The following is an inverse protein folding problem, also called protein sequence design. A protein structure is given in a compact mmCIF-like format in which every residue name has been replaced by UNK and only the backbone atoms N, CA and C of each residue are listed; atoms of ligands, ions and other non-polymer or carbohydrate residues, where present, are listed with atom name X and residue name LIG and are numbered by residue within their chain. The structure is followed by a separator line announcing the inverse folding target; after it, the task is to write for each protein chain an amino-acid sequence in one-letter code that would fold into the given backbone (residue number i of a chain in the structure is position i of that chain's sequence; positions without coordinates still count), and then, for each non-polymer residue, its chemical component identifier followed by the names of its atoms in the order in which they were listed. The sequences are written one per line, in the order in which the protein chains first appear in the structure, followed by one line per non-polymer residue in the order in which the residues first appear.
data_IF_477041474838
#
_entry.id   IF_477041474838
#
_cell.length_a   1.000
_cell.length_b   1.000
_cell.length_c   1.000
_cell.angle_alpha   90.00
_cell.angle_beta   90.00
_cell.angle_gamma   90.00
#
_symmetry.space_group_name_H-M   'P 1'
#
loop_
_entity.id
_entity.type
_entity.pdbx_description
1 polymer ?
#
# COMPACT_ATOMS: atom_id res chain seq x y z
N UNK A 1 0.16 15.98 -26.54
CA UNK A 1 1.41 15.83 -26.16
C UNK A 1 2.05 14.51 -27.54
N UNK A 2 2.99 15.12 -28.48
CA UNK A 2 2.98 13.77 -28.88
C UNK A 2 4.10 12.79 -29.14
N UNK A 3 3.93 11.98 -29.91
CA UNK A 3 4.13 10.51 -29.36
C UNK A 3 5.56 10.04 -29.54
N UNK A 4 6.40 9.48 -28.44
CA UNK A 4 8.21 9.26 -28.99
C UNK A 4 8.19 8.41 -29.96
N UNK A 5 9.47 8.35 -30.40
CA UNK A 5 9.60 7.39 -31.71
C UNK A 5 9.65 6.07 -31.04
N UNK A 6 8.88 5.28 -31.85
CA UNK A 6 8.69 3.77 -31.49
C UNK A 6 8.29 3.60 -30.26
N UNK A 7 6.78 4.09 -29.68
CA UNK A 7 5.66 3.71 -28.74
C UNK A 7 5.78 2.52 -28.02
N UNK A 8 5.85 1.90 -26.92
CA UNK A 8 5.19 0.81 -26.53
C UNK A 8 4.00 1.24 -25.84
N UNK A 9 3.54 2.20 -25.27
CA UNK A 9 2.60 2.22 -24.13
C UNK A 9 1.66 3.91 -24.37
N UNK A 10 0.96 3.58 -24.89
CA UNK A 10 0.28 5.04 -24.51
C UNK A 10 1.42 6.41 -25.29
N UNK A 11 1.65 5.94 -26.48
CA UNK A 11 2.58 7.16 -26.95
C UNK A 11 4.08 6.94 -26.94
N UNK A 12 4.06 6.27 -25.43
CA UNK A 12 5.46 6.51 -24.61
C UNK A 12 6.14 5.18 -24.91
N UNK A 13 7.76 5.66 -25.17
CA UNK A 13 9.15 4.67 -25.70
C UNK A 13 8.96 3.81 -24.08
N UNK A 14 9.62 2.84 -24.36
CA UNK A 14 10.86 2.80 -23.04
C UNK A 14 10.99 3.35 -22.06
N UNK A 15 12.04 4.32 -22.68
CA UNK A 15 13.14 5.10 -22.04
C UNK A 15 12.20 6.43 -21.23
N UNK A 16 11.12 6.78 -21.91
CA UNK A 16 10.06 7.55 -21.43
C UNK A 16 9.52 6.69 -20.10
N UNK A 17 8.77 5.62 -20.24
CA UNK A 17 7.97 5.21 -19.14
C UNK A 17 9.38 4.57 -17.85
N UNK A 18 10.48 4.29 -18.43
CA UNK A 18 11.58 4.17 -17.41
C UNK A 18 11.69 5.28 -16.55
N UNK A 19 11.67 6.48 -17.34
CA UNK A 19 12.00 7.87 -16.41
C UNK A 19 10.57 7.99 -15.66
N UNK A 20 9.17 7.84 -15.86
CA UNK A 20 8.03 7.42 -15.21
C UNK A 20 8.10 6.70 -14.59
N UNK A 21 8.52 5.74 -14.26
CA UNK A 21 8.52 4.09 -13.23
C UNK A 21 9.42 4.19 -12.05
N UNK A 22 10.60 5.48 -12.57
CA UNK A 22 11.57 5.75 -11.20
C UNK A 22 11.38 6.49 -10.30
N UNK A 23 10.90 6.84 -9.49
CA UNK A 23 10.48 7.92 -8.56
C UNK A 23 11.86 8.07 -7.97
N UNK A 24 12.96 7.76 -8.05
CA UNK A 24 14.42 8.65 -8.10
C UNK A 24 14.16 9.81 -9.02
N UNK A 25 14.05 9.60 -10.15
CA UNK A 25 14.38 10.84 -10.79
C UNK A 25 13.54 11.90 -11.03
N UNK A 26 12.41 11.87 -9.81
CA UNK A 26 11.68 13.35 -10.05
C UNK A 26 12.28 13.99 -9.01
N UNK A 27 13.89 13.35 -7.94
CA UNK A 27 13.91 14.41 -6.77
C UNK A 27 16.08 14.25 -7.28
N UNK A 28 16.50 15.33 -6.78
CA UNK A 28 18.01 15.33 -7.08
C UNK A 28 18.35 14.41 -5.87
N UNK A 29 18.18 14.29 -4.70
CA UNK A 29 18.88 12.95 -3.88
C UNK A 29 18.38 12.37 -2.99
N UNK A 30 17.52 11.21 -3.04
CA UNK A 30 16.35 10.13 -2.76
C UNK A 30 17.39 9.43 -1.24
N UNK A 31 18.42 9.62 -0.98
CA UNK A 31 18.79 9.14 0.17
C UNK A 31 18.54 9.62 1.23
N UNK A 32 18.34 11.05 1.40
CA UNK A 32 17.62 11.14 3.09
C UNK A 32 16.35 10.76 3.62
N UNK A 33 15.51 10.65 1.53
CA UNK A 33 13.66 10.38 2.20
C UNK A 33 13.97 8.67 2.40
N UNK A 34 14.94 8.09 2.20
CA UNK A 34 14.91 6.75 2.15
C UNK A 34 15.60 6.32 3.46
N UNK A 35 16.75 7.17 3.80
CA UNK A 35 17.66 7.08 5.49
C UNK A 35 16.12 7.44 5.97
N UNK A 36 14.83 8.43 6.19
CA UNK A 36 13.60 8.83 7.13
C UNK A 36 12.99 7.81 7.26
N UNK A 37 12.99 6.54 6.27
CA UNK A 37 11.83 5.15 6.62
C UNK A 37 12.41 4.75 7.52
N UNK A 38 13.65 4.88 7.57
CA UNK A 38 14.50 4.26 8.99
C UNK A 38 14.45 4.50 10.02
N UNK A 39 14.69 6.04 10.29
CA UNK A 39 15.00 6.75 11.30
C UNK A 39 13.45 7.08 11.92
N UNK A 40 12.80 7.22 11.06
CA UNK A 40 11.28 7.26 11.66
C UNK A 40 10.79 5.93 12.40
N UNK A 41 11.01 5.01 11.70
CA UNK A 41 10.24 3.81 12.19
C UNK A 41 10.79 3.95 13.73
N UNK A 42 12.16 3.83 13.58
CA UNK A 42 12.82 3.74 15.03
C UNK A 42 12.94 4.20 15.92
N UNK A 43 12.11 5.74 15.40
CA UNK A 43 11.70 6.41 16.48
C UNK A 43 10.24 6.44 17.09
N UNK A 44 9.34 5.59 16.09
CA UNK A 44 7.90 5.52 16.82
C UNK A 44 8.13 4.06 17.51
N UNK A 45 8.79 3.01 17.03
CA UNK A 45 9.28 1.89 17.69
C UNK A 45 10.07 2.44 18.94
N UNK A 46 10.50 3.22 19.58
CA UNK A 46 10.83 4.03 20.59
C UNK A 46 9.89 4.17 21.36
N UNK A 47 9.17 5.06 20.98
CA UNK A 47 8.03 5.51 21.56
C UNK A 47 6.48 5.20 21.42
N UNK A 48 6.77 4.04 21.29
CA UNK A 48 5.46 2.42 21.68
C UNK A 48 5.68 1.66 22.56
N UNK A 49 4.72 0.87 22.30
CA UNK A 49 5.01 -0.54 22.73
C UNK A 49 4.86 -1.62 22.41
N UNK A 50 5.43 -1.51 21.26
CA UNK A 50 5.44 -2.42 19.88
C UNK A 50 5.87 -3.89 20.34
N UNK A 51 5.07 -5.07 19.58
CA UNK A 51 4.68 -6.60 19.70
C UNK A 51 5.64 -7.02 18.78
N UNK A 52 6.90 -6.79 18.28
CA UNK A 52 7.29 -7.50 17.16
C UNK A 52 7.76 -8.94 16.82
N UNK A 53 7.84 -9.32 15.36
CA UNK A 53 7.86 -10.40 14.77
C UNK A 53 6.84 -11.37 15.48
N UNK A 54 5.81 -10.97 15.77
CA UNK A 54 4.87 -12.18 15.51
C UNK A 54 4.33 -12.89 13.89
N UNK A 55 4.46 -14.08 14.27
CA UNK A 55 4.56 -15.00 12.79
C UNK A 55 2.58 -15.02 12.69
N UNK A 56 2.30 -14.74 11.45
CA UNK A 56 0.79 -15.06 10.48
C UNK A 56 0.79 -15.73 10.02
N UNK A 57 2.17 -16.77 9.32
CA UNK A 57 2.16 -18.00 8.05
C UNK A 57 3.34 -18.59 8.65
N UNK A 58 3.31 -19.83 7.69
CA UNK A 58 4.48 -21.07 7.90
C UNK A 58 5.66 -20.38 7.53
N UNK A 59 5.88 -19.27 6.55
CA UNK A 59 7.18 -19.35 5.97
C UNK A 59 8.17 -17.82 6.81
N UNK A 60 9.42 -18.11 6.61
CA UNK A 60 10.41 -17.16 7.51
C UNK A 60 9.96 -15.36 7.41
N UNK A 61 9.55 -15.19 6.30
CA UNK A 61 9.11 -13.73 5.62
C UNK A 61 7.58 -13.41 6.26
N UNK A 62 6.77 -14.33 6.77
CA UNK A 62 5.63 -14.41 7.31
C UNK A 62 5.60 -13.50 8.81
N UNK A 63 5.78 -12.34 9.03
CA UNK A 63 5.87 -12.16 10.25
C UNK A 63 5.19 -10.49 10.14
N UNK A 64 4.37 -10.09 11.20
CA UNK A 64 4.12 -8.40 11.73
C UNK A 64 4.48 -7.91 12.96
N UNK A 65 4.22 -6.68 12.83
CA UNK A 65 4.71 -6.02 13.89
C UNK A 65 3.60 -5.46 14.51
N UNK A 66 3.19 -5.73 15.67
CA UNK A 66 1.86 -4.77 15.85
C UNK A 66 2.35 -4.02 17.30
N UNK A 67 1.32 -2.49 17.02
CA UNK A 67 1.32 -1.58 17.53
C UNK A 67 -0.11 -1.28 18.19
N UNK A 68 0.12 -1.85 19.21
CA UNK A 68 -1.59 -2.04 20.23
C UNK A 68 -1.97 -0.43 20.65
N UNK A 69 -3.02 -0.32 20.49
CA UNK A 69 -3.74 1.18 21.33
C UNK A 69 -4.76 1.29 22.07
N UNK A 70 -4.69 0.23 23.16
CA UNK A 70 -5.25 0.04 23.93
C UNK A 70 -6.68 -1.26 23.94
N UNK A 71 -7.58 -1.00 24.38
CA UNK A 71 -8.42 -2.63 24.55
C UNK A 71 -9.85 -1.82 23.13
N UNK A 72 -9.63 -2.82 21.87
CA UNK A 72 -11.20 -2.79 21.04
C UNK A 72 -10.50 -1.82 20.08
N UNK A 73 -9.41 -0.97 19.99
CA UNK A 73 -9.16 -0.26 18.90
C UNK A 73 -8.95 -0.70 17.74
N UNK A 74 -9.65 0.63 16.39
CA UNK A 74 -9.42 -0.14 15.47
C UNK A 74 -8.15 0.16 14.88
N UNK A 75 -7.71 -1.03 13.56
CA UNK A 75 -6.10 -1.42 13.24
C UNK A 75 -6.10 -0.93 12.22
N UNK A 76 -4.42 0.04 11.97
CA UNK A 76 -4.44 0.20 10.40
C UNK A 76 -3.02 -0.52 10.07
N UNK A 77 -3.53 -1.34 8.96
CA UNK A 77 -2.38 -2.60 8.47
C UNK A 77 -1.92 -2.25 7.52
N UNK A 78 -0.53 -1.53 7.67
CA UNK A 78 0.26 -1.29 6.69
C UNK A 78 1.43 -1.64 5.40
N UNK A 79 1.61 -1.82 4.48
CA UNK A 79 2.02 -2.51 3.68
C UNK A 79 2.94 -1.66 2.84
N UNK A 80 4.59 -2.36 2.84
CA UNK A 80 5.56 -1.66 2.30
C UNK A 80 5.54 -1.39 0.73
N UNK A 81 6.33 -0.57 0.95
CA UNK A 81 6.79 -0.56 -1.02
C UNK A 81 8.35 -0.95 -1.53
N UNK A 82 8.49 -0.64 -2.35
CA UNK A 82 10.19 -1.79 -2.54
C UNK A 82 10.53 -2.17 -3.67
N UNK A 83 8.91 -1.60 -4.68
CA UNK A 83 9.00 -2.49 -5.92
C UNK A 83 9.15 -4.25 -6.03
N UNK A 84 8.38 -4.70 -4.31
CA UNK A 84 8.26 -6.24 -4.72
C UNK A 84 9.47 -6.81 -4.35
N UNK A 85 10.60 -6.12 -4.37
CA UNK A 85 12.32 -6.63 -4.08
C UNK A 85 12.57 -6.68 -3.01
N UNK A 86 12.73 -4.88 -2.13
CA UNK A 86 13.01 -4.40 -1.22
C UNK A 86 12.03 -4.14 -0.34
N UNK A 87 12.85 -3.94 1.11
CA UNK A 87 12.50 -2.93 2.25
C UNK A 87 11.65 -4.41 2.52
N UNK A 88 11.08 -3.51 3.93
CA UNK A 88 10.54 -4.55 5.22
C UNK A 88 9.50 -4.17 6.09
N UNK A 89 9.19 -4.47 6.74
CA UNK A 89 8.72 -4.04 8.18
C UNK A 89 9.23 -3.20 8.76
N UNK A 90 10.65 -3.18 8.70
CA UNK A 90 11.53 -2.42 9.84
C UNK A 90 11.66 -1.12 9.61
N UNK A 91 10.90 -0.53 8.19
CA UNK A 91 11.26 0.60 7.88
C UNK A 91 9.72 1.30 7.67
N UNK A 92 8.91 0.39 8.09
CA UNK A 92 7.74 0.59 7.85
C UNK A 92 6.11 1.09 9.38
N UNK A 93 6.84 1.11 10.19
CA UNK A 93 6.13 1.74 11.35
C UNK A 93 6.19 3.25 11.90
N UNK A 94 6.90 3.83 10.77
CA UNK A 94 6.99 5.47 10.74
C UNK A 94 5.52 6.11 11.38
N UNK A 95 4.53 5.34 11.12
CA UNK A 95 3.03 6.47 11.72
C UNK A 95 2.83 5.64 13.09
N UNK A 96 3.44 4.84 13.64
CA UNK A 96 2.90 4.23 14.68
C UNK A 96 2.26 5.08 15.81
N UNK A 97 3.67 5.99 16.12
CA UNK A 97 3.30 7.05 16.79
C UNK A 97 2.15 7.67 17.01
N UNK A 98 2.20 8.16 15.70
CA UNK A 98 0.78 9.31 15.62
C UNK A 98 -0.72 8.53 15.26
N UNK A 99 -0.61 7.38 14.87
CA UNK A 99 -1.94 6.77 14.89
C UNK A 99 -2.32 6.27 16.54
N UNK A 100 -1.26 5.34 17.17
CA UNK A 100 -1.24 5.00 18.52
C UNK A 100 -2.10 6.46 19.29
N UNK A 101 -1.31 7.65 19.23
CA UNK A 101 -1.91 9.02 19.94
C UNK A 101 -2.95 9.50 19.44
N UNK A 102 -3.81 8.56 18.29
CA UNK A 102 -5.28 8.90 18.08
C UNK A 102 -6.85 7.62 18.73
N UNK A 103 -5.58 6.37 18.85
CA UNK A 103 -6.23 5.43 19.77
C UNK A 103 -6.17 4.22 18.53
N UNK A 104 -5.51 4.55 17.63
CA UNK A 104 -5.64 3.24 16.49
C UNK A 104 -4.13 2.71 16.44
N UNK A 105 -4.63 1.36 16.55
CA UNK A 105 -3.35 0.49 16.31
C UNK A 105 -2.87 0.50 15.16
N UNK A 106 -1.89 -0.19 14.72
CA UNK A 106 -0.96 -0.21 13.85
C UNK A 106 -0.58 -1.80 13.75
N UNK A 107 -0.32 -2.17 12.31
CA UNK A 107 0.16 -3.41 12.03
C UNK A 107 1.29 -3.13 11.02
N UNK A 108 2.59 -3.65 11.34
CA UNK A 108 3.78 -3.46 9.63
C UNK A 108 3.52 -4.95 9.22
N UNK A 109 3.14 -5.18 7.95
CA UNK A 109 3.10 -6.02 7.43
C UNK A 109 4.53 -6.17 6.92
N UNK A 110 5.43 -7.88 7.07
CA UNK A 110 5.95 -8.70 6.38
C UNK A 110 5.82 -9.43 5.03
N UNK A 111 6.80 -9.13 3.79
CA UNK A 111 6.10 -10.16 2.93
C UNK A 111 7.55 -10.41 2.55
N UNK A 112 7.50 -11.83 2.21
CA UNK A 112 8.44 -12.71 1.15
C UNK A 112 8.57 -11.50 -0.40
N UNK A 113 9.98 -11.23 -0.82
CA UNK A 113 10.17 -10.78 -1.87
C UNK A 113 10.98 -11.41 -3.32
N UNK A 114 10.64 -10.81 -4.52
CA UNK A 114 10.98 -11.22 -5.47
C UNK A 114 12.33 -11.35 -5.62
N UNK A 115 13.21 -12.01 -6.06
CA UNK A 115 12.66 -13.27 -7.04
C UNK A 115 12.16 -14.49 -5.77
N UNK A 116 12.49 -14.35 -4.77
CA UNK A 116 12.06 -15.53 -4.22
C UNK A 116 10.61 -16.21 -3.97
N UNK A 117 10.17 -15.56 -4.49
CA UNK A 117 8.43 -15.46 -4.80
C UNK A 117 8.07 -15.13 -5.56
N UNK A 118 6.65 -15.43 -6.47
CA UNK A 118 6.11 -14.84 -7.00
C UNK A 118 5.33 -13.48 -6.61
N UNK A 119 5.06 -13.04 -7.35
CA UNK A 119 3.73 -11.41 -7.25
C UNK A 119 2.59 -12.08 -6.71
N UNK A 120 2.11 -13.14 -7.37
CA UNK A 120 1.09 -14.10 -6.87
C UNK A 120 0.83 -14.50 -5.30
N UNK A 121 1.85 -15.29 -4.90
CA UNK A 121 2.49 -15.12 -3.54
C UNK A 121 2.88 -14.18 -2.23
N UNK A 122 3.09 -13.14 -2.97
CA UNK A 122 3.33 -11.69 -2.32
C UNK A 122 1.65 -11.36 -2.02
N UNK A 123 0.82 -11.61 -2.78
CA UNK A 123 -0.45 -11.12 -2.68
C UNK A 123 -1.13 -11.90 -1.60
N UNK A 124 -0.98 -13.40 -1.56
CA UNK A 124 -1.48 -14.45 -0.83
C UNK A 124 -1.02 -13.84 0.55
N UNK A 125 0.07 -13.79 0.87
CA UNK A 125 0.92 -13.41 1.76
C UNK A 125 0.17 -11.81 2.53
N UNK A 126 -0.34 -11.23 1.86
CA UNK A 126 -0.79 -9.88 2.44
C UNK A 126 -2.19 -10.17 2.61
N UNK A 127 -3.35 -11.18 2.02
CA UNK A 127 -3.94 -11.27 2.38
C UNK A 127 -4.27 -12.69 3.77
N UNK A 128 -2.93 -13.00 4.21
CA UNK A 128 -3.02 -13.88 5.17
C UNK A 128 -2.84 -13.35 6.45
N UNK A 129 -1.74 -12.24 5.83
CA UNK A 129 -1.76 -11.14 7.23
C UNK A 129 -3.09 -10.53 7.91
N UNK A 130 -4.10 -10.19 6.77
CA UNK A 130 -5.14 -9.18 7.14
C UNK A 130 -6.55 -10.55 7.67
N UNK A 131 -6.18 -11.57 7.43
CA UNK A 131 -7.06 -12.78 7.74
C UNK A 131 -6.31 -13.20 9.29
N UNK A 132 -5.37 -13.51 9.60
CA UNK A 132 -4.34 -13.88 10.55
C UNK A 132 -4.98 -12.45 11.43
N UNK A 133 -4.80 -11.20 11.18
CA UNK A 133 -5.84 -10.50 12.03
C UNK A 133 -7.28 -10.19 12.62
N UNK A 134 -8.29 -10.78 12.18
CA UNK A 134 -9.53 -11.08 11.80
C UNK A 134 -9.74 -12.02 12.99
N UNK A 135 -8.67 -13.03 12.51
CA UNK A 135 -8.60 -14.21 13.56
C UNK A 135 -8.45 -14.01 15.21
N UNK A 136 -7.01 -13.07 15.07
CA UNK A 136 -6.43 -13.05 16.49
C UNK A 136 -5.80 -11.88 17.16
N UNK A 137 -6.66 -10.87 15.83
CA UNK A 137 -5.92 -9.33 16.52
C UNK A 137 -6.52 -8.95 18.08
N UNK A 138 -7.47 -9.49 18.57
CA UNK A 138 -8.20 -9.38 19.54
C UNK A 138 -7.31 -9.63 20.19
N UNK A 139 -6.53 -10.51 20.34
CA UNK A 139 -5.69 -10.95 21.83
C UNK A 139 -4.50 -9.79 21.89
N UNK A 140 -4.26 -8.56 21.36
CA UNK A 140 -3.73 -7.64 21.02
C UNK A 140 -4.16 -5.98 21.41
N UNK A 141 -5.65 -6.29 21.72
CA UNK A 141 -6.85 -5.38 21.71
C UNK A 141 -7.55 -4.61 20.41
N UNK A 142 -7.13 -4.99 19.52
CA UNK A 142 -7.11 -4.54 17.92
C UNK A 142 -8.98 -4.86 17.25
N UNK A 143 -9.97 -4.42 17.05
CA UNK A 143 -11.02 -5.08 16.40
C UNK A 143 -10.87 -5.31 15.44
N UNK A 144 -11.64 -6.69 15.35
CA UNK A 144 -11.08 -7.23 14.34
C UNK A 144 -12.97 -7.28 13.49
N UNK A 145 -13.37 -6.30 13.49
CA UNK A 145 -14.54 -5.25 12.90
C UNK A 145 -14.13 -3.75 12.44
N UNK A 146 -12.74 -3.62 12.80
CA UNK A 146 -12.59 -2.07 12.25
C UNK A 146 -11.12 -2.38 11.92
N UNK A 147 -10.87 -2.86 10.40
CA UNK A 147 -9.81 -3.20 10.27
C UNK A 147 -9.44 -2.39 8.86
N UNK A 148 -8.31 -1.84 8.76
CA UNK A 148 -8.13 -0.69 7.72
C UNK A 148 -7.14 -1.14 7.56
N UNK A 149 -6.50 -0.50 5.73
CA UNK A 149 -5.54 -0.86 5.39
C UNK A 149 -4.62 0.44 4.21
N UNK A 150 -3.30 0.18 4.61
CA UNK A 150 -2.84 1.29 3.61
C UNK A 150 -1.12 0.78 3.22
N UNK A 151 -0.64 1.42 2.16
CA UNK A 151 0.18 1.08 1.95
C UNK A 151 0.98 2.44 0.54
N UNK A 152 1.94 2.23 0.36
CA UNK A 152 2.52 3.37 -0.82
C UNK A 152 3.05 2.21 -1.55
N UNK A 153 3.61 2.42 -3.08
CA UNK A 153 4.23 2.26 -4.39
C UNK A 153 3.92 0.47 -4.44
N UNK A 154 4.52 -0.50 -4.65
CA UNK A 154 4.32 -1.76 -4.32
C UNK A 154 3.05 -2.10 -3.21
N UNK A 155 3.28 -1.94 -2.05
CA UNK A 155 2.39 -1.27 -0.89
C UNK A 155 0.91 -1.24 -1.44
N UNK A 156 0.99 0.37 -1.96
CA UNK A 156 -0.30 0.34 -2.84
C UNK A 156 -1.00 -0.52 -3.62
N UNK A 157 0.15 -1.24 -4.32
CA UNK A 157 -0.43 -2.09 -4.81
C UNK A 157 -1.13 -3.18 -4.52
N UNK A 158 -0.47 -3.82 -3.38
CA UNK A 158 -0.63 -4.34 -2.35
C UNK A 158 -2.10 -3.82 -2.06
N UNK A 159 -2.56 -2.94 -1.73
CA UNK A 159 -3.67 -2.75 -1.06
C UNK A 159 -4.78 -2.15 -1.69
N UNK A 160 -4.63 -2.41 -3.33
CA UNK A 160 -5.40 -2.63 -4.65
C UNK A 160 -6.31 -4.06 -4.59
N UNK A 161 -5.01 -4.89 -4.24
CA UNK A 161 -5.31 -6.25 -4.33
C UNK A 161 -6.17 -6.83 -3.47
N UNK A 162 -5.95 -6.01 -2.16
CA UNK A 162 -7.00 -6.41 -0.99
C UNK A 162 -8.58 -6.17 -1.57
N UNK A 163 -8.51 -4.82 -2.32
CA UNK A 163 -9.78 -5.00 -2.44
C UNK A 163 -10.71 -5.78 -3.68
N UNK A 164 -9.46 -5.92 -4.28
CA UNK A 164 -10.18 -6.87 -5.65
C UNK A 164 -11.41 -8.17 -4.63
N UNK A 165 -12.65 -8.59 -5.45
CA UNK A 165 -13.50 -9.07 -5.09
C UNK A 165 -13.25 -10.82 -4.80
N UNK A 166 -13.67 -11.20 -4.32
CA UNK A 166 -13.72 -12.59 -3.86
C UNK A 166 -12.61 -13.42 -3.23
N UNK A 167 -11.52 -13.01 -2.87
CA UNK A 167 -10.43 -13.47 -2.11
C UNK A 167 -10.77 -13.86 -0.63
N UNK A 168 -11.94 -12.96 -0.13
CA UNK A 168 -12.24 -13.35 1.28
C UNK A 168 -12.98 -14.46 1.55
N UNK A 169 -13.64 -15.20 0.68
CA UNK A 169 -14.30 -16.27 0.80
C UNK A 169 -13.22 -17.00 0.63
N UNK A 170 -12.12 -17.19 -0.30
CA UNK A 170 -11.73 -18.70 -0.34
C UNK A 170 -10.48 -18.40 1.16
N UNK A 171 -10.25 -17.34 1.74
CA UNK A 171 -9.52 -17.44 2.86
C UNK A 171 -10.50 -17.31 4.12
N UNK A 172 -11.92 -17.90 4.30
CA UNK A 172 -13.01 -17.72 5.45
C UNK A 172 -13.24 -17.22 6.47
N UNK A 173 -13.34 -15.86 5.45
CA UNK A 173 -13.34 -14.35 6.59
C UNK A 173 -14.49 -13.86 5.20
N UNK A 174 -15.37 -12.53 6.41
CA UNK A 174 -16.43 -11.97 5.77
C UNK A 174 -15.66 -10.94 4.44
N UNK A 175 -16.80 -10.62 3.46
CA UNK A 175 -16.65 -9.97 2.09
C UNK A 175 -16.24 -8.58 2.46
N UNK A 176 -16.89 -8.00 3.53
CA UNK A 176 -16.48 -6.72 4.02
C UNK A 176 -15.52 -6.52 5.59
N UNK A 177 -14.21 -7.55 5.61
CA UNK A 177 -13.48 -7.38 6.41
C UNK A 177 -12.83 -6.50 6.49
N UNK A 178 -12.31 -5.66 5.47
CA UNK A 178 -11.37 -4.43 5.21
C UNK A 178 -12.60 -3.26 5.28
N UNK A 179 -12.50 -1.86 6.01
CA UNK A 179 -13.31 -0.83 6.31
C UNK A 179 -13.35 0.08 5.43
N UNK A 180 -11.81 0.63 4.88
CA UNK A 180 -11.08 1.68 4.82
C UNK A 180 -9.89 1.47 4.41
N UNK A 181 -9.50 2.50 3.27
CA UNK A 181 -8.07 1.85 2.68
C UNK A 181 -7.97 2.95 2.39
N UNK A 182 -6.30 2.99 2.06
CA UNK A 182 -5.05 4.10 1.93
C UNK A 182 -3.89 3.49 0.70
N UNK A 183 -3.93 3.91 -0.25
CA UNK A 183 -3.23 3.85 -1.45
C UNK A 183 -2.72 5.24 -1.44
N UNK A 184 -0.98 5.31 -1.65
CA UNK A 184 0.44 6.22 -1.59
C UNK A 184 0.70 5.78 -2.51
N UNK A 185 0.43 6.41 -4.09
CA UNK A 185 1.33 6.14 -5.08
C UNK A 185 1.38 4.72 -5.67
N UNK A 186 0.08 4.02 -5.70
CA UNK A 186 0.11 2.73 -5.83
C UNK A 186 0.06 2.54 -7.20
N UNK A 187 0.40 1.21 -7.77
CA UNK A 187 0.50 0.41 -8.76
C UNK A 187 -0.71 -0.18 -9.09
N UNK A 188 -2.00 0.17 -9.88
CA UNK A 188 -3.36 -0.60 -10.08
C UNK A 188 -3.16 -1.19 -11.32
N UNK A 189 -2.74 -1.01 -12.45
CA UNK A 189 -2.55 -1.43 -13.89
C UNK A 189 -0.64 -1.67 -14.04
N UNK A 190 -0.70 -3.14 -13.88
CA UNK A 190 0.50 -3.34 -14.15
C UNK A 190 1.25 -3.50 -15.10
N UNK A 191 0.10 -3.22 -16.68
CA UNK A 191 0.18 -3.53 -18.05
C UNK A 191 1.88 -2.62 -18.76
N UNK A 192 1.60 -1.63 -18.06
CA UNK A 192 3.40 -0.50 -17.98
C UNK A 192 4.28 -0.80 -17.97
N UNK A 193 4.23 -1.60 -16.50
CA UNK A 193 5.61 -2.30 -16.19
C UNK A 193 6.15 -3.07 -16.90
N UNK A 194 5.48 -3.76 -17.35
CA UNK A 194 6.05 -4.93 -18.63
C UNK A 194 6.97 -4.22 -19.28
N UNK A 195 6.84 -3.11 -19.68
CA UNK A 195 7.70 -2.32 -20.89
C UNK A 195 8.92 -1.50 -20.25
N UNK A 196 9.08 -1.75 -19.00
CA UNK A 196 9.85 -0.89 -18.05
C UNK A 196 11.22 -1.69 -17.63
N UNK A 197 12.36 -1.21 -16.94
CA UNK A 197 13.07 -1.84 -16.17
C UNK A 197 12.92 -2.31 -14.92
N UNK A 198 11.63 -2.35 -14.26
CA UNK A 198 10.91 -3.01 -13.48
C UNK A 198 11.11 -4.69 -14.01
N UNK A 199 10.25 -4.53 -15.15
CA UNK A 199 10.38 -6.13 -15.84
C UNK A 199 11.86 -6.73 -15.87
N UNK A 200 12.59 -6.44 -15.71
CA UNK A 200 14.43 -7.14 -15.58
C UNK A 200 14.54 -8.26 -14.31
N UNK A 201 13.04 -7.88 -13.42
CA UNK A 201 13.40 -8.62 -12.14
C UNK A 201 11.60 -9.16 -11.85
N UNK A 202 10.74 -8.64 -12.77
CA UNK A 202 9.32 -8.87 -11.99
C UNK A 202 9.17 -10.03 -13.17
N UNK A 203 9.56 -9.88 -14.84
CA UNK A 203 9.32 -10.67 -15.93
C UNK A 203 7.75 -11.13 -15.84
N UNK A 204 7.17 -10.30 -15.92
CA UNK A 204 5.93 -10.10 -16.40
C UNK A 204 5.45 -10.93 -17.50
N UNK A 205 4.46 -11.73 -17.17
CA UNK A 205 3.67 -12.05 -18.32
C UNK A 205 2.26 -11.86 -18.54
N UNK A 206 1.42 -11.98 -19.12
CA UNK A 206 0.08 -11.61 -19.42
C UNK A 206 -1.00 -12.02 -18.21
N UNK A 207 -0.54 -13.47 -18.24
CA UNK A 207 -1.46 -13.72 -16.84
C UNK A 207 -1.23 -13.09 -15.80
N UNK A 208 0.12 -12.78 -15.45
CA UNK A 208 0.36 -12.40 -14.18
C UNK A 208 -0.08 -11.27 -13.99
N UNK A 209 -0.02 -10.27 -15.30
CA UNK A 209 -0.83 -8.80 -15.24
C UNK A 209 -1.95 -8.67 -14.95
N UNK A 210 -2.59 -9.82 -15.73
CA UNK A 210 -4.24 -9.68 -15.45
C UNK A 210 -4.59 -10.40 -14.32
N UNK A 211 -3.97 -10.87 -13.30
CA UNK A 211 -4.18 -11.38 -12.18
C UNK A 211 -3.56 -10.17 -10.93
N UNK A 212 -3.21 -8.91 -11.58
CA UNK A 212 -2.53 -9.10 -10.45
C UNK A 212 -2.51 -7.22 -10.33
N UNK A 213 -3.76 -6.56 -11.81
CA UNK A 213 -4.04 -5.64 -11.75
C UNK A 213 -5.01 -4.97 -11.21
N UNK A 214 -5.56 -4.25 -9.51
CA UNK A 214 -6.43 -4.06 -8.94
C UNK A 214 -7.65 -3.37 -9.63
N UNK A 215 -6.88 -2.80 -10.78
CA UNK A 215 -8.09 -1.83 -11.76
C UNK A 215 -9.18 -3.07 -11.96
N UNK A 216 -8.89 -3.74 -12.66
CA UNK A 216 -9.93 -4.78 -13.23
C UNK A 216 -10.05 -6.00 -12.62
N UNK A 217 -9.98 -5.84 -11.50
CA UNK A 217 -10.23 -6.86 -10.30
C UNK A 217 -11.16 -6.53 -9.72
N UNK A 218 -11.63 -5.62 -9.76
CA UNK A 218 -12.67 -5.05 -8.77
C UNK A 218 -13.79 -5.42 -8.60
N UNK A 219 -15.15 -6.23 -8.22
CA UNK A 219 -15.94 -6.50 -8.15
C UNK A 219 -17.38 -5.51 -8.60
N UNK A 220 -18.72 -6.02 -8.56
CA UNK A 220 -19.77 -4.92 -8.90
C UNK A 220 -20.18 -4.17 -7.97
N UNK A 221 -20.03 -4.91 -6.91
CA UNK A 221 -20.46 -4.12 -5.66
C UNK A 221 -19.46 -3.04 -4.93
N UNK A 222 -19.76 -2.06 -4.32
CA UNK A 222 -19.04 -1.02 -3.85
C UNK A 222 -18.05 -1.26 -2.79
N UNK A 223 -17.11 -1.11 -2.39
CA UNK A 223 -15.76 -1.57 -1.81
C UNK A 223 -15.69 -0.44 -0.56
N UNK A 224 -14.51 0.04 0.45
CA UNK A 224 -14.83 0.38 1.46
C UNK A 224 -14.23 2.05 0.77
N UNK A 225 -14.51 2.41 1.86
CA UNK A 225 -14.21 3.77 1.38
C UNK A 225 -12.42 4.30 1.35
N UNK A 226 -12.22 4.71 -0.10
CA UNK A 226 -10.70 4.64 -0.15
C UNK A 226 -10.24 5.99 -0.39
N UNK A 227 -9.31 6.25 0.64
CA UNK A 227 -8.42 7.33 -0.06
C UNK A 227 -7.10 7.41 -1.36
N UNK A 228 -7.00 7.69 -2.26
CA UNK A 228 -5.87 7.68 -3.17
C UNK A 228 -4.77 8.78 -3.43
N UNK A 229 -3.69 8.97 -2.49
CA UNK A 229 -3.13 10.26 -2.26
C UNK A 229 -1.82 9.91 -3.51
N UNK A 230 -1.08 11.09 -4.05
CA UNK A 230 -0.10 11.08 -5.04
C UNK A 230 0.54 12.66 -4.53
N UNK A 231 2.03 12.58 -4.36
CA UNK A 231 2.63 13.71 -4.16
C UNK A 231 2.64 14.35 -5.43
N UNK A 232 2.68 15.84 -5.35
CA UNK A 232 2.60 16.57 -6.70
C UNK A 232 3.80 16.44 -7.42
N UNK A 233 4.69 15.75 -6.66
CA UNK A 233 5.86 16.36 -7.10
C UNK A 233 5.99 15.05 -8.19
N UNK A 234 5.39 13.52 -8.24
CA UNK A 234 5.35 13.04 -8.80
C UNK A 234 5.24 13.07 -10.14
N UNK A 235 5.82 11.85 -10.83
CA UNK A 235 5.65 11.74 -13.01
C UNK A 235 4.15 11.53 -12.70
N UNK A 236 4.00 11.81 -14.33
CA UNK A 236 2.27 11.68 -14.40
C UNK A 236 1.75 10.31 -14.44
N UNK A 237 2.65 9.41 -14.34
CA UNK A 237 2.60 7.72 -14.63
C UNK A 237 1.45 7.91 -13.19
N UNK A 238 2.06 8.06 -12.25
CA UNK A 238 1.76 7.37 -11.10
C UNK A 238 0.21 8.61 -10.62
N UNK A 239 0.47 9.67 -11.48
CA UNK A 239 -0.88 10.51 -11.42
C UNK A 239 -1.95 9.70 -12.07
N UNK A 240 -1.86 9.12 -13.21
CA UNK A 240 -2.58 8.39 -14.13
C UNK A 240 -3.40 7.20 -13.40
N UNK A 241 -1.75 6.42 -12.61
CA UNK A 241 -2.29 5.29 -12.05
C UNK A 241 -3.65 5.52 -11.24
N UNK A 242 -3.35 6.77 -10.13
CA UNK A 242 -4.37 6.77 -8.80
C UNK A 242 -5.50 7.13 -9.61
N UNK A 243 -5.67 7.92 -10.53
CA UNK A 243 -7.11 8.38 -11.61
C UNK A 243 -7.74 7.23 -12.07
N UNK A 244 -6.58 6.25 -12.87
CA UNK A 244 -7.89 5.26 -13.04
C UNK A 244 -8.76 4.53 -11.98
N UNK A 245 -7.54 4.55 -11.04
CA UNK A 245 -8.28 3.41 -9.93
C UNK A 245 -9.13 3.83 -9.58
N UNK A 246 -9.08 5.43 -9.34
CA UNK A 246 -10.61 6.13 -8.66
C UNK A 246 -11.46 5.86 -9.12
N UNK A 247 -11.03 6.35 -10.70
CA UNK A 247 -12.54 5.77 -11.86
C UNK A 247 -12.92 4.66 -11.87
N UNK A 248 -12.22 3.25 -11.45
CA UNK A 248 -13.30 2.12 -11.55
C UNK A 248 -13.74 1.98 -10.22
N UNK A 249 -13.30 2.45 -9.30
CA UNK A 249 -13.30 2.44 -7.96
C UNK A 249 -15.00 3.01 -7.60
N UNK A 250 -15.32 4.24 -8.47
CA UNK A 250 -16.39 5.07 -8.39
C UNK A 250 -17.53 4.40 -9.38
N UNK A 251 -16.95 3.73 -10.35
CA UNK A 251 -18.09 2.97 -11.31
C UNK A 251 -18.89 1.93 -10.43
N UNK A 252 -18.06 1.58 -9.78
CA UNK A 252 -18.91 0.19 -8.72
C UNK A 252 -19.47 1.25 -7.72
N UNK A 253 -19.34 2.53 -7.12
CA UNK A 253 -20.70 2.63 -5.75
C UNK A 253 -19.39 3.66 -5.18
N UNK A 254 -18.06 3.09 -5.16
CA UNK A 254 -16.88 3.11 -4.01
C UNK A 254 -16.69 4.52 -4.10
N UNK A 255 -16.73 5.06 -2.30
CA UNK A 255 -16.20 6.68 -2.16
C UNK A 255 -14.84 6.63 -2.11
N UNK A 256 -14.20 7.33 -2.85
CA UNK A 256 -12.77 7.69 -3.29
C UNK A 256 -12.51 9.05 -2.81
N UNK A 257 -11.48 9.54 -2.48
CA UNK A 257 -10.99 10.78 -2.03
C UNK A 257 -9.56 10.44 -2.84
N UNK A 258 -9.26 11.51 -4.05
CA UNK A 258 -8.26 11.49 -4.30
C UNK A 258 -7.46 12.92 -3.81
N UNK A 259 -6.08 12.48 -3.67
CA UNK A 259 -5.38 13.61 -3.02
C UNK A 259 -4.38 13.94 -3.65
N UNK A 260 -4.05 14.91 -3.92
CA UNK A 260 -2.98 15.84 -4.96
C UNK A 260 -1.89 15.97 -3.46
N UNK A 261 -0.91 15.56 -3.05
CA UNK A 261 -0.27 16.20 -1.80
C UNK A 261 0.85 17.56 -2.31
N UNK A 262 0.73 18.74 -2.00
CA UNK A 262 1.65 19.59 -2.35
C UNK A 262 2.82 19.36 -1.87
N UNK A 263 4.17 19.81 -2.52
CA UNK A 263 5.47 19.45 -2.38
C UNK A 263 5.84 18.37 -1.62
N UNK A 264 5.38 16.93 -2.42
CA UNK A 264 5.54 15.67 -1.76
C UNK A 264 5.80 14.75 -3.46
N UNK A 265 7.28 13.87 -2.89
CA UNK A 265 7.33 12.56 -3.75
C UNK A 265 7.08 11.42 -3.66
N UNK A 266 7.22 10.53 -4.18
CA UNK A 266 6.97 8.84 -3.95
C UNK A 266 7.35 8.55 -2.58
N UNK A 267 8.30 9.41 -2.05
CA UNK A 267 9.07 9.00 -1.04
C UNK A 267 8.47 9.67 0.39
N UNK A 268 8.20 10.87 0.89
CA UNK A 268 7.74 11.74 1.80
C UNK A 268 6.49 11.97 1.98
N UNK A 269 5.70 11.84 0.23
CA UNK A 269 4.05 11.25 1.22
C UNK A 269 3.95 10.41 1.75
N UNK A 270 4.29 9.14 1.62
CA UNK A 270 3.80 7.72 2.65
C UNK A 270 4.43 8.17 4.40
N UNK A 271 6.05 9.19 4.44
CA UNK A 271 6.15 9.40 5.78
C UNK A 271 5.87 10.61 6.52
N UNK A 272 4.63 11.19 5.66
CA UNK A 272 3.66 12.33 6.45
C UNK A 272 2.76 11.66 6.89
N UNK A 273 2.55 10.66 6.79
CA UNK A 273 2.25 9.22 7.75
C UNK A 273 2.55 9.98 9.55
N UNK A 274 3.82 9.73 9.64
CA UNK A 274 4.24 9.92 10.77
C UNK A 274 4.08 11.63 11.58
N UNK A 275 3.00 12.27 10.82
CA UNK A 275 3.46 13.45 11.53
C UNK A 275 2.04 13.71 11.22
N UNK A 276 1.22 13.88 12.95
CA UNK A 276 -0.21 14.18 12.95
C UNK A 276 -1.00 15.59 12.26
N UNK A 277 -0.21 16.33 11.76
CA UNK A 277 -0.80 17.29 11.28
C UNK A 277 -0.79 17.79 9.63
N UNK A 278 -0.47 16.16 9.17
CA UNK A 278 -0.44 16.24 7.82
C UNK A 278 -1.90 16.09 7.13
N UNK A 279 -1.95 16.52 6.07
CA UNK A 279 -3.35 16.46 5.61
C UNK A 279 -4.05 15.04 5.14
N UNK A 280 -3.15 14.27 5.01
CA UNK A 280 -2.90 12.65 4.68
C UNK A 280 -2.97 11.97 6.07
N UNK A 281 -2.58 12.45 6.96
CA UNK A 281 -2.36 11.61 8.17
C UNK A 281 -3.90 12.02 8.77
N UNK A 282 -4.49 13.10 8.98
CA UNK A 282 -5.60 13.50 9.35
C UNK A 282 -6.91 12.93 8.51
N UNK A 283 -6.88 12.67 7.48
CA UNK A 283 -7.69 12.53 6.40
C UNK A 283 -7.81 10.89 6.61
N UNK A 284 -6.48 9.90 6.92
CA UNK A 284 -6.92 9.34 6.88
C UNK A 284 -7.51 8.20 8.48
N UNK A 285 -6.73 9.34 9.62
CA UNK A 285 -7.39 8.92 10.73
C UNK A 285 -8.84 9.04 11.07
N UNK A 286 -9.40 10.40 10.50
CA UNK A 286 -10.74 10.62 9.84
C UNK A 286 -11.83 9.38 9.65
N UNK A 287 -11.57 8.93 8.62
CA UNK A 287 -11.81 7.88 8.03
C UNK A 287 -11.81 6.61 8.77
N UNK A 288 -11.04 6.22 9.35
CA UNK A 288 -10.35 5.10 10.26
C UNK A 288 -11.84 5.25 11.49
N UNK A 289 -11.76 6.55 12.09
CA UNK A 289 -12.59 6.94 13.54
C UNK A 289 -14.03 7.36 13.16
N UNK A 290 -14.55 6.93 12.10
CA UNK A 290 -15.89 7.13 11.07
C UNK A 290 -16.35 5.55 11.47
N UNK A 291 -15.25 4.58 11.43
CA UNK A 291 -15.66 3.06 11.38
C UNK A 291 -16.71 2.38 12.39
#
# INVERSE_FOLDING_TARGET
MAEDENPVYRGMNRETLDQHYNPRNAIDDHEPFLAAYTTLSEAARAATNGKLDVTYGPTHAEKIDIFPAGKNAPVFVYIHGGYWRMLSKNESSFMAKSFNDAGIAVVAVDYALVPDVTLDEIVRQCRAAITWIXKYGSEYGXDPKRIHIGGSSAGGHXVGMMLAHRWPAKFGVPEDIIKGALGXSGLYDXEPLKHTYIDDWMHFDQGTINRNSPKYXLGSKKSXPTILAVGSXEFSEFHRQSEDFANALRANGTSVXVMNVPDRNXFNVATDLSDPSAAITKATIAQILKS
#
